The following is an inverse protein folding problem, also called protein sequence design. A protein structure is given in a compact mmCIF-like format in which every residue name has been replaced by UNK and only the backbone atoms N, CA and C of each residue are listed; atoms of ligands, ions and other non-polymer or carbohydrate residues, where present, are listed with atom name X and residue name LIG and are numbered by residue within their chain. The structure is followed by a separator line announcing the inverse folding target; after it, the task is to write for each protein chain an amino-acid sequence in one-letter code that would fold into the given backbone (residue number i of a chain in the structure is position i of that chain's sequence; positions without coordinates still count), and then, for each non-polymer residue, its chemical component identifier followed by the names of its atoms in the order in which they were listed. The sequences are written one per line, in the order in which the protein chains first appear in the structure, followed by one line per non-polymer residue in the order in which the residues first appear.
data_IF_764768618346
#
_entry.id   IF_764768618346
#
_cell.length_a   1.000
_cell.length_b   1.000
_cell.length_c   1.000
_cell.angle_alpha   90.00
_cell.angle_beta   90.00
_cell.angle_gamma   90.00
#
_symmetry.space_group_name_H-M   'P 1'
#
loop_
_entity.id
_entity.type
_entity.pdbx_description
1 polymer ?
#
# COMPACT_ATOMS: atom_id res chain seq x y z
N UNK A 1 -1.87 -11.04 24.82
CA UNK A 1 -1.27 -10.65 23.84
C UNK A 1 -2.54 -10.29 23.08
N UNK A 2 -2.93 -10.61 21.98
CA UNK A 2 -4.02 -10.09 20.96
C UNK A 2 -4.72 -9.42 21.39
N UNK A 3 -5.47 -8.86 22.44
CA UNK A 3 -6.55 -7.87 23.12
C UNK A 3 -6.10 -6.91 23.53
N UNK A 4 -4.67 -6.69 23.32
CA UNK A 4 -3.83 -5.48 23.46
C UNK A 4 -3.70 -5.07 22.33
N UNK A 5 -3.19 -5.71 20.90
CA UNK A 5 -3.37 -5.05 19.78
C UNK A 5 -4.31 -4.52 18.88
N UNK A 6 -5.83 -5.48 19.53
CA UNK A 6 -7.13 -4.96 19.13
C UNK A 6 -7.22 -3.39 19.97
N UNK A 7 -7.52 -3.17 21.12
CA UNK A 7 -7.55 -2.25 21.91
C UNK A 7 -6.20 -1.13 21.11
N UNK A 8 -5.40 -1.27 21.06
CA UNK A 8 -3.97 -0.50 20.10
C UNK A 8 -4.58 0.69 19.00
N UNK A 9 -5.03 -0.46 17.83
CA UNK A 9 -5.74 0.18 16.62
C UNK A 9 -6.99 0.62 17.22
N UNK A 10 -7.90 -0.04 17.84
CA UNK A 10 -8.93 0.90 17.91
C UNK A 10 -9.02 2.16 19.14
N UNK A 11 -7.79 2.27 19.66
CA UNK A 11 -7.35 3.84 20.25
C UNK A 11 -7.05 4.89 19.32
N UNK A 12 -7.73 6.00 20.16
CA UNK A 12 -7.64 7.44 19.30
C UNK A 12 -6.10 7.92 19.22
N UNK A 13 -5.44 8.40 18.32
CA UNK A 13 -4.02 9.16 18.36
C UNK A 13 -4.21 10.44 17.35
N UNK A 14 -3.09 11.45 17.92
CA UNK A 14 -3.13 12.67 16.98
C UNK A 14 -1.93 12.48 15.76
N UNK A 15 -2.49 12.81 14.59
CA UNK A 15 -1.77 12.87 13.85
C UNK A 15 -0.91 14.06 13.32
N UNK A 16 -0.16 13.87 12.06
CA UNK A 16 0.69 14.77 12.01
C UNK A 16 0.13 17.10 11.67
N UNK A 17 -1.18 16.26 11.35
CA UNK A 17 -1.66 17.99 10.88
C UNK A 17 -3.01 18.26 12.28
N UNK A 18 -2.22 17.49 13.48
CA UNK A 18 -3.23 17.92 14.58
C UNK A 18 -4.71 17.60 14.71
N UNK A 19 -4.62 16.43 13.60
CA UNK A 19 -6.67 15.77 13.81
C UNK A 19 -5.94 14.55 14.61
N UNK A 20 -7.08 13.89 14.80
CA UNK A 20 -7.37 12.69 15.44
C UNK A 20 -7.93 11.74 14.95
N UNK A 21 -7.34 10.18 14.69
CA UNK A 21 -7.46 8.84 13.70
C UNK A 21 -7.30 8.02 14.82
N UNK A 22 -7.99 6.79 13.96
CA UNK A 22 -7.56 5.54 14.89
C UNK A 22 -6.28 5.01 14.70
N UNK A 23 -5.68 4.03 15.71
CA UNK A 23 -4.18 3.68 15.24
C UNK A 23 -4.24 2.98 14.28
N UNK A 24 -5.46 2.24 13.62
CA UNK A 24 -5.20 1.32 12.74
C UNK A 24 -4.95 2.25 11.36
N UNK A 25 -5.45 3.36 11.23
CA UNK A 25 -5.41 3.94 10.16
C UNK A 25 -3.93 4.70 10.30
N UNK A 26 -3.08 5.16 11.19
CA UNK A 26 -1.70 5.26 11.14
C UNK A 26 -1.17 4.09 10.86
N UNK A 27 -1.32 2.57 11.07
CA UNK A 27 -0.62 1.50 10.45
C UNK A 27 -1.12 1.90 9.05
N UNK A 28 -2.11 2.05 8.54
CA UNK A 28 -2.75 1.76 6.92
C UNK A 28 -1.81 3.13 6.12
N UNK A 29 -1.26 4.26 6.79
CA UNK A 29 -0.90 5.59 6.38
C UNK A 29 0.67 5.05 6.47
N UNK A 30 1.25 4.41 7.27
CA UNK A 30 2.18 3.88 7.00
C UNK A 30 3.02 3.52 5.83
N UNK A 31 1.87 2.22 5.54
CA UNK A 31 2.23 1.20 4.43
C UNK A 31 2.03 1.69 3.12
N UNK A 32 0.70 2.81 3.20
CA UNK A 32 0.49 3.31 2.20
C UNK A 32 2.10 4.21 1.55
N UNK A 33 2.62 4.95 2.61
CA UNK A 33 3.80 5.69 2.70
C UNK A 33 4.75 5.28 2.42
N UNK A 34 5.02 4.23 2.22
CA UNK A 34 5.90 3.34 2.74
C UNK A 34 6.00 2.51 1.01
N UNK A 35 4.84 2.86 0.27
CA UNK A 35 4.46 1.57 -0.99
C UNK A 35 4.46 3.14 -2.13
N UNK A 36 4.40 4.71 -1.36
CA UNK A 36 4.38 5.86 -2.27
C UNK A 36 5.87 6.22 -2.72
N UNK A 37 6.59 5.44 -1.75
CA UNK A 37 8.00 6.20 -2.04
C UNK A 37 8.79 4.89 -2.65
N UNK A 38 8.37 3.67 -2.59
CA UNK A 38 9.06 2.67 -3.26
C UNK A 38 8.57 2.83 -4.78
N UNK A 39 7.41 3.22 -5.22
CA UNK A 39 7.17 3.44 -6.70
C UNK A 39 7.70 4.79 -6.74
N UNK A 40 8.22 5.28 -6.62
CA UNK A 40 8.93 6.60 -6.73
C UNK A 40 10.63 6.54 -7.01
N UNK A 41 11.18 5.33 -6.31
CA UNK A 41 12.29 4.95 -6.32
C UNK A 41 12.50 3.91 -7.90
N UNK A 42 11.03 3.25 -7.85
CA UNK A 42 11.15 2.11 -9.10
C UNK A 42 11.25 3.10 -10.34
N UNK A 43 10.68 3.91 -10.55
CA UNK A 43 10.82 5.05 -11.42
C UNK A 43 11.95 5.78 -11.52
N UNK A 44 12.66 6.13 -10.78
CA UNK A 44 14.33 6.55 -10.66
C UNK A 44 15.14 4.89 -11.52
N UNK A 45 15.12 4.07 -11.26
CA UNK A 45 15.84 3.15 -11.37
C UNK A 45 15.26 2.24 -13.24
N UNK A 46 14.21 2.47 -13.18
CA UNK A 46 13.48 2.81 -14.62
C UNK A 46 13.90 3.94 -15.50
N UNK A 47 14.14 4.81 -15.37
CA UNK A 47 14.83 6.06 -15.90
C UNK A 47 16.37 5.84 -15.75
N UNK A 48 17.34 5.36 -14.90
CA UNK A 48 18.50 4.95 -15.25
C UNK A 48 18.88 3.31 -15.99
N UNK A 49 17.72 2.84 -16.57
CA UNK A 49 18.03 1.24 -16.92
C UNK A 49 18.07 0.13 -16.49
N UNK A 50 17.76 0.95 -15.24
CA UNK A 50 17.89 -0.43 -13.82
C UNK A 50 16.01 -0.97 -14.02
N UNK A 51 16.20 -2.37 -14.07
CA UNK A 51 14.87 -2.96 -13.86
C UNK A 51 14.72 -3.10 -12.20
N UNK A 52 13.31 -2.57 -11.76
CA UNK A 52 13.46 -2.28 -10.21
C UNK A 52 12.76 -3.47 -10.09
N UNK A 53 12.99 -3.88 -8.63
CA UNK A 53 12.45 -4.93 -7.56
C UNK A 53 11.08 -4.95 -7.60
N UNK A 54 10.28 -6.73 -8.93
CA UNK A 54 9.24 -6.76 -8.78
C UNK A 54 8.71 -6.59 -7.37
N UNK A 55 7.42 -6.75 -7.21
CA UNK A 55 6.96 -7.06 -5.71
C UNK A 55 6.16 -8.03 -6.58
N UNK A 56 6.01 -9.39 -5.63
CA UNK A 56 5.48 -10.81 -6.11
C UNK A 56 5.84 -11.12 -7.64
N UNK A 57 6.87 -10.62 -7.83
CA UNK A 57 7.28 -11.15 -9.67
C UNK A 57 6.26 -10.68 -10.47
N UNK A 58 5.55 -9.42 -10.29
CA UNK A 58 4.70 -8.71 -11.42
C UNK A 58 5.08 -7.49 -11.47
N UNK A 59 4.75 -6.94 -12.76
CA UNK A 59 4.56 -5.33 -13.08
C UNK A 59 3.23 -5.20 -12.91
N UNK A 60 3.06 -3.34 -12.59
CA UNK A 60 1.79 -3.18 -12.82
C UNK A 60 0.94 -3.34 -13.84
N UNK A 61 1.41 -3.21 -14.64
CA UNK A 61 0.78 -3.78 -16.04
C UNK A 61 0.08 -5.68 -16.04
N UNK A 62 0.72 -6.29 -15.66
CA UNK A 62 0.79 -7.41 -15.38
C UNK A 62 -0.63 -7.51 -14.10
N UNK A 63 -0.72 -6.95 -13.13
CA UNK A 63 -1.88 -6.53 -12.31
C UNK A 63 -3.07 -6.23 -13.04
N UNK A 64 -2.91 -4.67 -13.60
CA UNK A 64 -3.77 -4.71 -14.49
C UNK A 64 -4.90 -5.12 -14.96
N UNK A 65 -4.07 -6.16 -15.95
CA UNK A 65 -4.60 -7.10 -16.70
C UNK A 65 -5.25 -7.92 -16.21
N UNK A 66 -4.68 -8.56 -15.33
CA UNK A 66 -5.00 -9.51 -14.01
C UNK A 66 -6.51 -9.01 -13.50
N UNK A 67 -6.48 -7.95 -13.13
CA UNK A 67 -7.68 -7.07 -12.12
C UNK A 67 -8.72 -6.96 -13.33
N UNK A 68 -8.17 -6.35 -14.81
CA UNK A 68 -9.15 -6.30 -15.65
C UNK A 68 -10.17 -7.76 -16.12
N UNK A 69 -9.61 -8.69 -16.12
CA UNK A 69 -9.79 -9.92 -16.71
C UNK A 69 -10.82 -10.52 -16.08
N UNK A 70 -10.26 -10.52 -14.04
CA UNK A 70 -11.11 -10.90 -13.25
C UNK A 70 -12.86 -10.05 -12.86
N UNK A 71 -12.35 -8.87 -13.40
CA UNK A 71 -13.21 -7.88 -13.08
C UNK A 71 -14.68 -7.86 -14.12
N UNK A 72 -13.72 -8.56 -15.82
CA UNK A 72 -14.92 -8.52 -16.84
C UNK A 72 -15.77 -10.01 -16.15
N UNK A 73 -15.44 -11.02 -15.78
CA UNK A 73 -15.11 -12.30 -15.57
C UNK A 73 -16.77 -12.49 -14.36
N UNK A 74 -16.54 -11.17 -13.34
CA UNK A 74 -17.19 -11.39 -12.51
C UNK A 74 -19.30 -10.38 -12.73
N UNK A 75 -19.26 -10.33 -14.08
CA UNK A 75 -20.17 -10.00 -14.84
C UNK A 75 -21.12 -10.38 -15.90
N UNK A 76 -20.82 -11.52 -15.93
CA UNK A 76 -21.18 -12.57 -16.67
C UNK A 76 -21.96 -13.19 -15.69
#
# INVERSE_FOLDING_TARGET
MIASVAAELAASRRDLEGGTVRGWRFLMAMVEHQVHHRSQLDAWLAEAGVEPPQLYGYRMEDVMSRVAREGAGSRA
#
